data_IF_426026906980
#
_entry.id   IF_426026906980
#
_cell.length_a   1.000
_cell.length_b   1.000
_cell.length_c   1.000
_cell.angle_alpha   90.00
_cell.angle_beta   90.00
_cell.angle_gamma   90.00
#
_symmetry.space_group_name_H-M   'P 1'
#
loop_
_entity.id
_entity.type
_entity.pdbx_description
1 polymer ?
#
# COMPACT_ATOMS: atom_id res chain seq x y z
N UNK A 1 34.41 0.34 -8.60
CA UNK A 1 34.13 -0.01 -10.29
C UNK A 1 33.93 -1.57 -9.89
N UNK A 2 32.52 -2.17 -9.90
CA UNK A 2 32.35 -3.60 -9.99
C UNK A 2 33.02 -4.22 -11.11
N UNK A 3 33.57 -5.64 -10.85
CA UNK A 3 34.16 -6.13 -11.62
C UNK A 3 33.10 -7.12 -12.41
N UNK A 4 33.07 -7.61 -13.21
CA UNK A 4 32.54 -8.96 -14.16
C UNK A 4 32.48 -10.61 -13.23
N UNK A 5 33.26 -10.53 -12.26
CA UNK A 5 33.27 -11.86 -11.39
C UNK A 5 32.54 -11.83 -10.27
N UNK A 6 32.53 -10.63 -9.87
CA UNK A 6 31.76 -9.92 -8.98
C UNK A 6 30.01 -9.63 -9.52
N UNK A 7 29.73 -9.23 -10.83
CA UNK A 7 28.65 -9.03 -11.20
C UNK A 7 28.04 -10.73 -11.67
N UNK A 8 28.93 -11.79 -12.27
CA UNK A 8 28.68 -13.16 -12.34
C UNK A 8 28.57 -13.93 -10.85
N UNK A 9 28.99 -13.09 -10.07
CA UNK A 9 28.65 -14.01 -8.41
C UNK A 9 27.10 -13.74 -7.88
N UNK A 10 26.63 -12.22 -7.96
CA UNK A 10 25.74 -11.54 -7.91
C UNK A 10 24.63 -12.37 -8.27
N UNK A 11 24.69 -12.11 -10.16
CA UNK A 11 23.91 -13.16 -10.77
C UNK A 11 23.35 -14.54 -10.15
N UNK A 12 24.41 -15.53 -9.97
CA UNK A 12 24.37 -16.66 -9.48
C UNK A 12 22.94 -16.83 -8.55
N UNK A 13 24.03 -15.42 -7.30
CA UNK A 13 23.26 -15.27 -5.80
C UNK A 13 21.90 -15.18 -6.00
N UNK A 14 21.25 -14.17 -6.96
CA UNK A 14 20.25 -13.92 -7.28
C UNK A 14 19.12 -15.38 -7.00
N UNK A 15 19.67 -15.88 -8.61
CA UNK A 15 19.04 -17.28 -8.82
C UNK A 15 18.94 -18.55 -7.68
N UNK A 16 20.18 -18.50 -7.07
CA UNK A 16 20.22 -18.96 -5.88
C UNK A 16 19.22 -18.63 -4.40
N UNK A 17 19.26 -17.23 -4.36
CA UNK A 17 18.19 -16.72 -3.38
C UNK A 17 16.31 -17.14 -3.81
N UNK A 18 16.50 -16.33 -5.34
CA UNK A 18 14.76 -16.66 -5.68
C UNK A 18 14.60 -18.30 -5.47
N UNK A 19 15.28 -19.38 -5.77
CA UNK A 19 14.98 -20.37 -5.38
C UNK A 19 14.62 -21.09 -3.91
N UNK A 20 15.63 -20.50 -3.15
CA UNK A 20 15.26 -20.63 -1.55
C UNK A 20 14.09 -20.07 -1.13
N UNK A 21 13.65 -18.69 -1.98
CA UNK A 21 12.71 -18.06 -1.19
C UNK A 21 10.83 -18.70 -1.80
N UNK A 22 10.93 -19.33 -3.07
CA UNK A 22 10.06 -19.95 -3.58
C UNK A 22 10.08 -21.55 -3.46
N UNK A 23 11.00 -22.37 -2.23
CA UNK A 23 11.35 -23.62 -2.27
C UNK A 23 11.76 -24.51 -3.38
N UNK A 24 12.37 -23.75 -4.65
CA UNK A 24 12.12 -24.59 -5.85
C UNK A 24 13.80 -25.41 -5.94
N UNK A 25 13.85 -25.90 -6.86
CA UNK A 25 15.04 -26.62 -7.39
C UNK A 25 15.66 -25.93 -7.97
N UNK A 26 16.99 -25.62 -7.80
CA UNK A 26 17.92 -25.04 -8.32
C UNK A 26 18.40 -24.57 -9.90
N UNK A 27 18.28 -25.61 -10.30
CA UNK A 27 18.00 -25.69 -12.40
C UNK A 27 16.66 -24.68 -12.69
N UNK A 28 15.61 -25.43 -11.65
CA UNK A 28 13.95 -24.66 -12.20
C UNK A 28 13.85 -23.17 -12.04
N UNK A 29 14.61 -22.75 -11.13
CA UNK A 29 14.53 -21.63 -10.51
C UNK A 29 15.51 -20.40 -11.60
N UNK A 30 16.45 -21.17 -12.09
CA UNK A 30 18.03 -20.83 -12.63
C UNK A 30 16.85 -20.35 -14.12
N UNK A 31 16.34 -21.66 -14.64
CA UNK A 31 15.32 -21.26 -16.16
C UNK A 31 13.93 -20.23 -16.09
N UNK A 32 13.79 -20.20 -14.89
CA UNK A 32 12.30 -18.90 -14.76
C UNK A 32 13.13 -17.84 -14.16
N UNK A 33 14.82 -17.57 -13.85
CA UNK A 33 15.09 -16.00 -13.71
C UNK A 33 15.22 -16.29 -14.61
N UNK A 34 15.92 -16.50 -15.26
CA UNK A 34 16.75 -15.85 -16.91
C UNK A 34 15.45 -15.45 -17.63
N UNK A 35 14.34 -16.42 -17.85
CA UNK A 35 13.48 -15.96 -19.08
C UNK A 35 12.68 -15.02 -18.31
N UNK A 36 12.62 -14.82 -17.14
CA UNK A 36 11.88 -13.94 -16.72
C UNK A 36 12.06 -12.38 -15.91
N UNK A 37 13.03 -12.42 -15.57
CA UNK A 37 14.01 -11.32 -15.19
C UNK A 37 14.93 -10.88 -16.25
N UNK A 38 15.36 -11.65 -16.91
CA UNK A 38 16.76 -11.45 -17.68
C UNK A 38 16.53 -11.15 -19.21
N UNK A 39 15.53 -11.99 -19.22
CA UNK A 39 14.67 -12.19 -20.82
C UNK A 39 15.71 -13.02 -21.59
N UNK A 40 16.48 -14.06 -21.14
CA UNK A 40 16.94 -15.05 -21.83
C UNK A 40 16.52 -16.37 -22.09
N UNK A 41 16.75 -17.31 -22.85
CA UNK A 41 16.60 -18.08 -23.28
C UNK A 41 16.54 -19.79 -21.80
N UNK A 42 17.86 -19.18 -21.60
CA UNK A 42 18.92 -20.22 -20.19
C UNK A 42 19.19 -19.49 -19.84
N UNK A 43 19.84 -19.92 -18.80
CA UNK A 43 20.60 -19.27 -17.18
C UNK A 43 22.08 -18.82 -17.85
N UNK A 44 22.57 -19.91 -19.09
CA UNK A 44 23.96 -20.02 -19.40
C UNK A 44 23.99 -18.40 -20.62
N UNK A 45 23.13 -18.20 -21.15
CA UNK A 45 22.97 -16.93 -22.31
C UNK A 45 22.81 -16.00 -21.36
N UNK A 46 22.18 -16.16 -20.01
CA UNK A 46 22.39 -14.64 -19.57
C UNK A 46 23.66 -14.20 -19.34
N UNK A 47 24.65 -15.28 -18.48
CA UNK A 47 26.26 -15.31 -18.26
C UNK A 47 26.77 -14.78 -19.26
N UNK A 48 26.60 -14.89 -20.80
CA UNK A 48 27.02 -15.07 -21.80
C UNK A 48 26.72 -13.18 -22.15
N UNK A 49 25.71 -13.07 -22.08
CA UNK A 49 25.11 -11.75 -22.78
C UNK A 49 26.19 -10.56 -21.63
N UNK A 50 25.98 -11.31 -20.72
CA UNK A 50 26.32 -10.05 -19.43
C UNK A 50 28.01 -9.84 -19.76
N UNK A 51 28.84 -10.98 -20.15
CA UNK A 51 30.31 -10.81 -20.61
C UNK A 51 30.17 -9.91 -21.82
N UNK A 52 29.28 -10.50 -22.65
CA UNK A 52 29.83 -9.32 -23.91
C UNK A 52 29.54 -8.03 -23.55
N UNK A 53 28.42 -7.70 -23.06
CA UNK A 53 28.43 -5.98 -22.47
C UNK A 53 29.12 -5.77 -21.79
N UNK A 54 29.99 -6.11 -20.77
CA UNK A 54 30.89 -5.76 -19.84
C UNK A 54 32.74 -5.43 -20.78
N UNK A 55 32.29 -6.67 -21.89
CA UNK A 55 33.81 -6.12 -22.88
C UNK A 55 33.30 -5.05 -23.99
N UNK A 56 32.13 -4.64 -24.39
CA UNK A 56 31.97 -3.59 -25.71
C UNK A 56 32.18 -2.27 -24.83
N UNK A 57 31.58 -2.07 -23.51
CA UNK A 57 31.81 -0.82 -23.04
C UNK A 57 32.11 -0.59 -21.52
N UNK A 58 32.32 -1.95 -21.28
CA UNK A 58 32.08 -2.35 -19.58
C UNK A 58 30.74 -1.66 -19.11
N UNK A 59 30.37 -0.94 -18.04
CA UNK A 59 28.98 -0.49 -17.27
C UNK A 59 27.98 0.48 -17.90
N UNK A 60 28.55 1.09 -18.90
CA UNK A 60 27.93 1.85 -19.56
C UNK A 60 26.63 0.96 -20.55
N UNK A 61 27.27 -0.04 -20.75
CA UNK A 61 26.65 -1.22 -22.06
C UNK A 61 25.42 -1.53 -21.04
N UNK A 62 25.95 -1.92 -19.91
CA UNK A 62 25.43 -2.54 -18.93
C UNK A 62 24.08 -1.78 -18.25
N UNK A 63 24.46 -0.75 -18.37
CA UNK A 63 23.17 0.21 -17.50
C UNK A 63 21.89 0.75 -18.66
N UNK A 64 22.60 0.45 -19.81
CA UNK A 64 21.35 0.87 -20.69
C UNK A 64 20.75 -0.42 -21.18
N UNK A 65 21.63 -1.63 -20.77
CA UNK A 65 20.75 -3.09 -21.53
C UNK A 65 19.62 -2.88 -20.93
N UNK A 66 18.42 -3.27 -21.37
CA UNK A 66 17.27 -3.53 -21.34
C UNK A 66 16.62 -4.22 -20.34
N UNK A 67 17.43 -5.68 -20.34
CA UNK A 67 16.99 -6.50 -18.45
C UNK A 67 18.07 -6.27 -17.58
N UNK A 68 19.49 -6.39 -18.41
CA UNK A 68 21.07 -6.35 -17.39
C UNK A 68 21.27 -5.44 -16.24
N UNK A 69 20.57 -4.03 -16.72
CA UNK A 69 20.76 -3.21 -16.09
C UNK A 69 20.40 -3.41 -14.73
N UNK A 70 19.32 -4.16 -14.34
CA UNK A 70 18.84 -4.34 -12.71
C UNK A 70 20.27 -5.31 -11.83
N UNK A 71 21.15 -5.63 -12.42
CA UNK A 71 22.11 -6.17 -11.91
C UNK A 71 23.04 -5.28 -10.64
N UNK A 72 22.75 -4.04 -11.40
CA UNK A 72 23.39 -2.60 -10.73
C UNK A 72 22.46 -2.32 -9.81
N UNK A 73 21.61 -2.53 -9.25
CA UNK A 73 20.81 -2.20 -7.98
C UNK A 73 21.29 -2.53 -6.91
N UNK A 74 21.94 -1.57 -6.53
CA UNK A 74 22.60 -1.27 -5.30
C UNK A 74 24.17 -1.62 -5.33
N UNK A 75 24.68 -1.56 -6.40
CA UNK A 75 26.00 -0.99 -6.89
C UNK A 75 26.54 0.50 -7.41
N UNK A 76 25.64 0.92 -7.75
CA UNK A 76 25.86 2.25 -8.31
C UNK A 76 24.57 3.33 -7.77
N UNK A 77 24.35 4.57 -8.24
CA UNK A 77 23.63 5.49 -8.38
C UNK A 77 22.14 4.94 -9.42
N UNK A 78 21.46 4.12 -8.46
CA UNK A 78 20.07 3.05 -9.00
C UNK A 78 18.92 3.81 -9.34
N UNK A 79 19.07 5.24 -8.67
CA UNK A 79 17.14 5.58 -8.92
C UNK A 79 16.49 5.20 -9.87
N UNK A 80 16.99 5.86 -11.11
CA UNK A 80 16.69 5.59 -12.47
C UNK A 80 16.36 4.10 -12.80
N UNK A 81 17.47 3.06 -12.56
CA UNK A 81 17.27 2.16 -12.57
C UNK A 81 15.77 1.14 -11.66
N UNK A 82 15.71 1.41 -10.88
CA UNK A 82 14.67 1.33 -9.71
C UNK A 82 13.22 2.05 -10.58
N UNK A 83 13.30 3.35 -10.47
CA UNK A 83 11.90 3.85 -11.44
C UNK A 83 11.83 2.48 -12.57
N UNK A 84 12.83 2.63 -13.79
CA UNK A 84 12.38 1.51 -14.36
C UNK A 84 12.06 0.17 -14.07
N UNK A 85 12.46 -0.37 -12.68
CA UNK A 85 11.92 -1.82 -12.17
C UNK A 85 10.62 -1.73 -11.90
N UNK A 86 10.03 -0.61 -11.21
CA UNK A 86 8.78 -0.60 -11.08
C UNK A 86 7.65 -0.69 -12.63
N UNK A 87 8.20 -0.06 -13.37
CA UNK A 87 7.23 -0.31 -14.40
C UNK A 87 7.49 -1.46 -15.33
N UNK A 88 8.62 -2.46 -14.87
CA UNK A 88 8.85 -3.70 -15.89
C UNK A 88 8.51 -4.60 -14.94
N UNK A 89 8.29 -5.07 -13.33
CA UNK A 89 8.23 -6.01 -12.38
C UNK A 89 6.86 -6.61 -12.44
N UNK A 90 5.51 -6.04 -12.95
CA UNK A 90 4.61 -6.90 -13.43
C UNK A 90 4.87 -7.69 -14.74
N UNK A 91 5.39 -7.35 -15.49
CA UNK A 91 5.98 -8.16 -16.75
C UNK A 91 7.10 -8.92 -16.87
N UNK A 92 7.83 -8.75 -15.19
CA UNK A 92 8.40 -9.67 -14.86
C UNK A 92 7.57 -10.83 -14.26
N UNK A 93 6.96 -10.52 -13.17
CA UNK A 93 6.26 -11.35 -12.53
C UNK A 93 5.10 -12.11 -13.77
N UNK A 94 4.92 -11.96 -14.31
CA UNK A 94 3.97 -12.40 -15.18
C UNK A 94 4.54 -13.72 -16.22
N UNK A 95 6.18 -13.28 -17.08
CA UNK A 95 6.40 -13.69 -17.49
C UNK A 95 6.93 -15.29 -16.80
N UNK A 96 7.47 -15.23 -15.56
CA UNK A 96 7.94 -16.47 -14.77
C UNK A 96 6.19 -17.15 -14.35
N UNK A 97 5.19 -16.60 -14.02
CA UNK A 97 4.14 -16.97 -13.83
C UNK A 97 3.74 -18.27 -14.82
N UNK A 98 3.99 -17.58 -15.79
CA UNK A 98 3.43 -18.22 -17.30
C UNK A 98 3.92 -19.73 -17.45
N UNK A 99 5.39 -19.54 -17.27
CA UNK A 99 6.42 -21.17 -17.18
C UNK A 99 6.22 -21.49 -15.47
N UNK A 100 5.76 -20.85 -14.79
CA UNK A 100 5.50 -21.90 -13.56
C UNK A 100 4.21 -23.14 -13.65
N UNK A 101 5.00 -23.95 -12.97
CA UNK A 101 4.30 -25.50 -12.45
C UNK A 101 3.57 -25.37 -11.51
N UNK A 102 3.50 -24.90 -10.36
CA UNK A 102 3.19 -24.21 -9.07
C UNK A 102 1.94 -22.97 -9.35
N UNK A 103 1.20 -23.08 -8.53
CA UNK A 103 0.24 -21.74 -8.30
C UNK A 103 0.64 -20.85 -7.70
N UNK A 104 1.48 -19.66 -7.63
CA UNK A 104 1.95 -19.00 -6.47
C UNK A 104 1.23 -17.75 -7.15
N UNK A 105 0.69 -16.51 -6.08
CA UNK A 105 0.23 -15.43 -6.18
C UNK A 105 1.20 -14.57 -6.94
N UNK A 106 0.58 -14.06 -8.02
CA UNK A 106 1.69 -12.82 -8.53
C UNK A 106 2.46 -11.86 -7.76
N UNK A 107 1.28 -11.02 -6.48
CA UNK A 107 1.95 -10.38 -5.74
C UNK A 107 2.88 -10.80 -4.88
N UNK A 108 3.35 -12.06 -4.30
CA UNK A 108 4.02 -13.40 -3.65
C UNK A 108 5.41 -12.75 -4.88
N UNK A 109 5.12 -13.30 -5.80
CA UNK A 109 6.27 -13.15 -6.75
C UNK A 109 6.87 -12.17 -6.99
N UNK A 110 5.95 -10.76 -7.15
CA UNK A 110 6.89 -9.27 -7.16
C UNK A 110 7.65 -9.04 -5.84
N UNK A 111 6.92 -9.56 -5.11
CA UNK A 111 7.82 -9.33 -3.49
C UNK A 111 8.80 -9.82 -3.14
N UNK A 112 8.86 -11.37 -4.27
CA UNK A 112 9.94 -12.31 -3.94
C UNK A 112 10.99 -11.54 -4.82
N UNK A 113 11.05 -10.95 -6.31
CA UNK A 113 11.47 -10.28 -7.25
C UNK A 113 12.79 -9.14 -6.69
N UNK A 114 11.55 -8.40 -5.91
CA UNK A 114 12.39 -7.53 -5.43
C UNK A 114 13.10 -7.41 -4.30
N UNK A 115 13.11 -8.51 -3.46
CA UNK A 115 13.75 -9.33 -2.54
C UNK A 115 15.18 -9.81 -3.38
N UNK A 116 14.91 -10.50 -3.98
CA UNK A 116 16.37 -10.85 -4.88
C UNK A 116 16.97 -9.96 -5.30
N UNK A 117 16.46 -8.74 -5.83
CA UNK A 117 17.12 -7.83 -6.57
C UNK A 117 17.53 -6.52 -5.38
N UNK A 118 17.25 -7.04 -4.12
CA UNK A 118 17.95 -6.10 -3.25
C UNK A 118 16.89 -5.32 -2.90
N UNK A 119 16.01 -5.21 -2.90
CA UNK A 119 15.14 -3.93 -2.54
C UNK A 119 13.61 -4.38 -1.38
N UNK A 120 14.59 -5.05 -0.35
CA UNK A 120 13.79 -5.15 0.48
C UNK A 120 12.44 -4.69 1.42
N UNK A 121 12.23 -3.37 1.40
CA UNK A 121 11.64 -2.19 1.53
C UNK A 121 10.08 -2.30 0.59
N UNK A 122 10.63 -2.47 -1.03
CA UNK A 122 9.50 -2.63 -1.98
C UNK A 122 8.57 -4.09 -1.99
N UNK A 123 9.73 -5.19 -1.35
CA UNK A 123 8.93 -6.45 -1.53
C UNK A 123 8.31 -6.40 -0.14
N UNK A 124 8.66 -5.46 0.70
CA UNK A 124 7.32 -5.52 1.69
C UNK A 124 6.24 -4.47 1.53
N UNK A 125 6.31 -3.98 0.93
CA UNK A 125 5.47 -2.09 0.47
C UNK A 125 5.52 -1.41 1.36
N UNK A 126 6.51 -1.01 1.87
CA UNK A 126 7.20 -0.50 2.92
C UNK A 126 7.31 1.10 2.04
N UNK A 127 7.09 1.90 2.34
CA UNK A 127 7.02 3.36 2.06
C UNK A 127 7.21 4.65 2.82
N UNK A 128 8.91 4.68 3.01
CA UNK A 128 9.36 6.11 3.30
C UNK A 128 9.18 7.81 3.24
N UNK A 129 8.08 8.64 3.56
CA UNK A 129 7.89 9.48 3.23
C UNK A 129 8.81 10.34 3.50
N UNK A 130 9.87 9.86 4.40
CA UNK A 130 10.69 11.67 4.25
C UNK A 130 10.09 12.27 5.63
N UNK A 131 11.27 13.44 5.65
CA UNK A 131 11.43 14.25 6.79
C UNK A 131 10.18 14.99 6.37
N UNK A 132 9.88 15.79 4.65
CA UNK A 132 8.91 16.92 4.74
C UNK A 132 7.28 16.21 4.70
N UNK A 133 7.52 14.71 4.45
CA UNK A 133 6.06 14.43 4.52
C UNK A 133 5.27 14.78 5.82
N UNK A 134 4.15 15.63 6.45
CA UNK A 134 3.91 15.97 7.36
C UNK A 134 2.14 15.78 6.93
N UNK A 135 1.07 15.20 7.92
CA UNK A 135 -0.23 15.68 8.16
C UNK A 135 -0.52 16.49 8.96
N UNK A 136 -1.32 17.44 7.96
CA UNK A 136 -1.56 18.62 8.79
C UNK A 136 -2.82 17.94 9.60
N UNK A 137 -3.10 18.20 10.86
CA UNK A 137 -4.44 17.80 11.21
C UNK A 137 -5.41 19.16 12.03
N UNK A 138 -6.59 19.31 11.60
CA UNK A 138 -7.58 20.34 12.24
C UNK A 138 -8.61 19.78 12.78
N UNK A 139 -9.18 20.54 13.56
CA UNK A 139 -10.75 19.93 13.98
C UNK A 139 -11.65 20.18 13.00
N UNK A 140 -12.27 19.14 13.18
CA UNK A 140 -13.41 18.66 11.88
C UNK A 140 -14.84 19.29 12.42
N UNK A 141 -15.12 19.39 13.77
CA UNK A 141 -16.21 20.02 14.79
C UNK A 141 -15.42 21.34 15.12
N UNK A 142 -15.59 22.89 14.58
CA UNK A 142 -14.10 23.83 15.45
C UNK A 142 -15.20 24.37 16.38
N UNK A 143 -16.46 24.36 16.04
CA UNK A 143 -17.19 25.08 17.20
C UNK A 143 -17.65 24.34 18.57
N UNK A 144 -16.74 22.80 18.87
CA UNK A 144 -17.06 22.47 19.91
C UNK A 144 -16.17 22.67 21.63
N UNK A 145 -16.45 22.76 22.39
CA UNK A 145 -15.28 23.32 23.52
C UNK A 145 -14.33 21.94 23.72
N UNK A 146 -14.40 21.52 23.01
CA UNK A 146 -12.58 19.95 22.62
C UNK A 146 -13.07 20.41 21.09
N UNK A 147 -12.56 20.55 20.33
CA UNK A 147 -12.51 21.10 18.86
C UNK A 147 -11.38 20.19 18.18
N UNK A 148 -10.58 18.98 19.29
CA UNK A 148 -9.67 17.91 18.98
C UNK A 148 -10.57 16.60 18.86
N UNK A 149 -11.78 16.75 19.14
CA UNK A 149 -12.78 15.01 19.72
C UNK A 149 -12.49 14.22 18.35
N UNK A 150 -13.08 14.66 17.51
CA UNK A 150 -12.54 14.76 15.92
C UNK A 150 -12.04 16.03 14.83
N UNK A 151 -10.73 15.18 14.24
CA UNK A 151 -9.12 15.62 13.59
C UNK A 151 -9.37 15.42 11.99
N UNK A 152 -9.09 16.11 11.42
CA UNK A 152 -9.04 15.42 9.78
C UNK A 152 -7.50 15.77 9.20
N UNK A 153 -7.33 15.34 8.37
CA UNK A 153 -6.07 15.58 7.20
C UNK A 153 -6.23 14.84 5.87
N UNK A 154 -5.87 16.10 5.29
CA UNK A 154 -5.64 15.74 3.57
C UNK A 154 -4.35 15.35 3.19
N UNK A 155 -4.50 14.46 2.55
CA UNK A 155 -3.33 13.60 1.74
C UNK A 155 -3.67 13.68 -0.11
N UNK A 156 -2.67 13.32 -0.72
CA UNK A 156 -2.59 13.23 -2.05
C UNK A 156 -2.30 11.91 -2.92
N UNK A 157 -3.22 10.89 -3.22
CA UNK A 157 -2.81 9.54 -4.01
C UNK A 157 -3.11 9.15 -5.37
N UNK A 158 -2.21 9.09 -6.22
CA UNK A 158 -2.60 9.06 -7.66
C UNK A 158 -3.27 10.29 -8.30
N UNK A 159 -3.01 11.54 -7.57
CA UNK A 159 -4.01 12.15 -8.31
C UNK A 159 -5.30 12.41 -8.09
N UNK A 160 -5.77 11.47 -6.64
CA UNK A 160 -6.89 11.67 -6.01
C UNK A 160 -6.26 12.20 -4.32
N UNK A 161 -7.81 13.01 -4.04
CA UNK A 161 -7.74 13.43 -2.69
C UNK A 161 -8.35 12.57 -1.59
N UNK A 162 -7.60 12.05 -0.63
CA UNK A 162 -8.14 11.63 0.69
C UNK A 162 -8.25 12.35 1.51
N UNK A 163 -9.21 12.09 2.17
CA UNK A 163 -9.21 12.73 4.14
C UNK A 163 -8.94 11.49 4.94
N UNK A 164 -8.15 11.89 5.95
CA UNK A 164 -8.20 10.93 6.68
C UNK A 164 -8.74 11.90 8.46
N UNK A 165 -9.94 10.59 8.71
CA UNK A 165 -10.52 11.20 9.72
C UNK A 165 -9.92 10.60 11.06
N UNK A 166 -9.99 11.04 11.77
CA UNK A 166 -9.33 10.87 13.31
C UNK A 166 -10.36 11.28 14.69
N UNK A 167 -10.47 10.16 15.17
CA UNK A 167 -11.59 10.38 16.19
C UNK A 167 -11.07 10.11 17.71
N UNK A 168 -10.95 10.80 18.53
CA UNK A 168 -10.25 10.91 20.17
C UNK A 168 -10.85 9.53 20.48
N UNK A 169 -10.34 8.64 20.95
CA UNK A 169 -10.37 7.43 21.72
C UNK A 169 -9.21 7.30 22.72
N UNK A 170 -9.44 7.55 24.06
CA UNK A 170 -8.19 7.53 24.64
C UNK A 170 -7.94 6.12 25.69
N UNK A 171 -8.80 4.88 25.53
CA UNK A 171 -8.74 3.57 25.89
C UNK A 171 -7.73 2.94 25.13
N UNK A 172 -6.86 2.57 25.81
CA UNK A 172 -5.64 1.45 25.24
C UNK A 172 -6.37 0.57 24.85
N UNK A 173 -6.97 -0.64 25.74
CA UNK A 173 -7.84 -1.97 25.37
C UNK A 173 -9.19 -1.17 24.11
N UNK A 174 -9.04 -1.57 22.94
CA UNK A 174 -9.97 -1.32 21.73
C UNK A 174 -10.51 -2.78 21.76
N UNK A 175 -12.37 -2.69 22.25
CA UNK A 175 -13.26 -3.31 21.95
C UNK A 175 -14.09 -2.47 21.31
N UNK A 176 -14.77 -3.10 19.92
CA UNK A 176 -15.81 -2.47 19.64
C UNK A 176 -17.37 -1.79 20.14
N UNK A 177 -17.34 -2.79 21.49
CA UNK A 177 -18.70 -2.27 22.10
C UNK A 177 -18.13 -0.84 23.20
N UNK A 178 -16.67 -1.26 23.32
CA UNK A 178 -16.22 -0.25 24.24
C UNK A 178 -16.27 0.98 23.36
N UNK A 179 -15.78 1.03 22.20
CA UNK A 179 -15.56 2.65 21.44
C UNK A 179 -16.82 2.87 21.05
N UNK A 180 -18.63 1.98 20.48
CA UNK A 180 -19.58 2.13 20.30
C UNK A 180 -19.81 3.10 21.41
N UNK A 181 -19.86 2.54 22.92
CA UNK A 181 -20.22 3.17 23.88
C UNK A 181 -19.50 4.07 23.92
N UNK A 182 -18.61 4.88 24.01
CA UNK A 182 -17.51 6.51 24.51
C UNK A 182 -18.29 6.97 22.98
N UNK A 183 -18.07 6.51 21.99
CA UNK A 183 -18.69 7.36 21.23
C UNK A 183 -20.12 7.79 20.98
N UNK A 184 -21.16 7.18 21.51
CA UNK A 184 -22.15 7.66 22.24
C UNK A 184 -22.53 8.40 23.19
N UNK A 185 -21.31 8.18 23.75
CA UNK A 185 -21.84 9.64 25.33
C UNK A 185 -21.17 10.47 25.31
N UNK A 186 -19.90 10.80 23.92
CA UNK A 186 -19.58 11.83 23.31
C UNK A 186 -20.86 12.46 22.39
N UNK A 187 -21.53 11.80 21.66
CA UNK A 187 -22.57 12.50 20.59
C UNK A 187 -23.26 13.17 22.07
N UNK A 188 -23.89 12.29 22.65
CA UNK A 188 -24.85 12.68 23.62
C UNK A 188 -24.94 13.88 24.57
N UNK A 189 -23.22 14.20 24.80
CA UNK A 189 -22.87 15.53 25.26
C UNK A 189 -22.99 16.33 25.06
N UNK A 190 -22.67 16.23 23.12
CA UNK A 190 -22.55 17.38 22.26
C UNK A 190 -23.84 17.81 21.18
N UNK A 191 -25.37 16.80 21.99
CA UNK A 191 -26.21 17.04 21.28
C UNK A 191 -27.11 18.15 20.81
N UNK A 192 -26.61 19.59 20.99
CA UNK A 192 -27.63 20.92 20.87
C UNK A 192 -26.03 21.52 20.92
N UNK A 193 -24.75 21.41 20.80
CA UNK A 193 -23.65 22.11 20.60
C UNK A 193 -23.65 22.13 18.78
N UNK A 194 -23.44 24.28 18.47
CA UNK A 194 -23.25 24.56 17.35
C UNK A 194 -21.86 23.81 16.69
N UNK A 195 -22.39 22.67 15.71
CA UNK A 195 -20.97 22.11 15.65
C UNK A 195 -19.73 22.65 14.76
N UNK A 196 -19.98 23.68 14.20
CA UNK A 196 -19.16 24.37 13.62
C UNK A 196 -18.36 23.93 11.98
N UNK A 197 -19.11 22.98 11.34
CA UNK A 197 -18.66 21.77 10.64
C UNK A 197 -17.61 22.35 9.52
N UNK A 198 -16.18 22.60 9.15
CA UNK A 198 -15.98 22.78 7.86
C UNK A 198 -16.65 22.54 6.60
N UNK A 199 -17.48 21.26 7.01
CA UNK A 199 -17.85 20.37 5.84
C UNK A 199 -19.56 20.62 4.93
N UNK A 200 -19.90 21.80 5.94
CA UNK A 200 -21.19 22.35 5.47
C UNK A 200 -22.59 21.68 5.69
N UNK A 201 -22.78 20.45 6.46
CA UNK A 201 -23.94 19.41 6.13
C UNK A 201 -23.19 18.42 6.96
N UNK A 202 -22.34 18.04 7.82
CA UNK A 202 -22.27 16.67 8.33
C UNK A 202 -22.01 17.08 10.08
N UNK A 203 -22.27 15.86 10.41
CA UNK A 203 -22.81 16.29 11.98
C UNK A 203 -22.00 15.20 12.86
N UNK A 204 -22.41 15.43 13.97
CA UNK A 204 -21.03 14.32 14.99
C UNK A 204 -22.37 12.88 15.23
N UNK A 205 -23.66 13.11 15.22
CA UNK A 205 -24.31 12.32 14.84
C UNK A 205 -24.08 11.05 13.78
N UNK A 206 -23.87 11.80 12.56
CA UNK A 206 -23.41 10.87 11.21
C UNK A 206 -22.25 10.33 11.67
N UNK A 207 -21.44 10.98 11.72
CA UNK A 207 -19.87 10.61 12.18
C UNK A 207 -19.46 9.87 12.74
N UNK A 208 -20.57 9.58 14.19
CA UNK A 208 -20.45 8.21 14.71
C UNK A 208 -21.23 7.09 14.14
N UNK A 209 -22.57 7.33 13.57
CA UNK A 209 -23.05 6.11 12.80
C UNK A 209 -21.71 5.59 11.63
N UNK A 210 -21.17 6.54 11.05
CA UNK A 210 -20.44 5.96 9.87
C UNK A 210 -19.04 5.48 10.53
N UNK A 211 -18.54 5.80 11.37
CA UNK A 211 -17.50 5.49 12.47
C UNK A 211 -17.83 4.16 12.68
N UNK A 212 -18.86 3.38 13.56
CA UNK A 212 -19.21 2.57 13.83
C UNK A 212 -19.81 1.59 12.70
N UNK A 213 -20.47 1.57 11.36
CA UNK A 213 -20.75 0.92 10.35
C UNK A 213 -18.89 0.69 10.02
N UNK A 214 -18.05 1.89 9.61
CA UNK A 214 -16.78 1.50 9.58
C UNK A 214 -16.18 -0.22 10.07
N UNK A 215 -16.22 0.33 11.48
CA UNK A 215 -15.52 -0.61 11.95
C UNK A 215 -16.44 -2.04 11.79
N UNK A 216 -18.03 -1.99 11.65
CA UNK A 216 -18.30 -3.31 11.62
C UNK A 216 -18.39 -3.87 10.59
N UNK A 217 -17.75 -3.32 9.34
CA UNK A 217 -17.43 -3.68 8.08
C UNK A 217 -16.36 -4.18 8.18
N UNK A 218 -14.89 -3.70 9.04
CA UNK A 218 -13.81 -4.47 9.39
C UNK A 218 -13.59 -5.51 10.52
N UNK A 219 -14.38 -5.60 11.23
CA UNK A 219 -14.31 -6.64 12.09
C UNK A 219 -15.44 -7.82 12.41
N UNK A 220 -16.63 -7.58 11.65
CA UNK A 220 -18.04 -8.47 11.86
C UNK A 220 -17.81 -8.59 10.26
N UNK A 221 -17.68 -7.83 9.72
CA UNK A 221 -18.38 -8.39 7.80
C UNK A 221 -17.13 -9.46 7.24
N UNK A 222 -17.30 -9.85 6.04
CA UNK A 222 -17.10 -10.47 4.68
C UNK A 222 -15.25 -10.29 5.08
N UNK A 223 -15.58 -9.17 5.41
CA UNK A 223 -13.63 -8.56 4.95
C UNK A 223 -12.83 -8.53 6.55
N UNK A 224 -13.44 -9.72 7.49
CA UNK A 224 -12.51 -9.84 8.85
C UNK A 224 -11.47 -10.36 8.59
N UNK A 225 -10.40 -9.57 8.78
CA UNK A 225 -8.88 -9.92 8.74
C UNK A 225 -8.81 -9.76 10.37
N UNK A 226 -7.43 -10.30 10.87
CA UNK A 226 -6.84 -9.76 12.13
C UNK A 226 -6.06 -8.25 12.19
N UNK A 227 -6.01 -7.45 10.79
CA UNK A 227 -5.17 -6.84 10.70
C UNK A 227 -5.68 -5.59 10.77
N UNK A 228 -7.43 -5.98 10.64
CA UNK A 228 -8.60 -4.92 10.27
C UNK A 228 -9.35 -4.08 11.74
N UNK A 229 -8.46 -5.36 12.74
CA UNK A 229 -9.17 -4.91 14.18
C UNK A 229 -8.91 -3.47 14.29
N UNK A 230 -10.14 -2.10 14.97
CA UNK A 230 -9.21 -1.17 15.61
C UNK A 230 -7.95 -0.87 16.08
N UNK A 231 -7.17 -0.46 15.63
CA UNK A 231 -6.02 0.10 16.26
C UNK A 231 -5.77 1.82 16.40
N UNK A 232 -5.13 2.42 17.48
CA UNK A 232 -4.59 4.16 17.36
C UNK A 232 -3.72 4.45 16.34
N UNK A 233 -4.35 5.56 16.07
CA UNK A 233 -2.69 6.46 15.65
C UNK A 233 -2.40 7.47 16.85
N UNK A 234 -1.25 8.46 17.34
CA UNK A 234 -1.36 9.16 18.40
C UNK A 234 -1.11 10.64 17.64
N UNK A 235 -2.16 11.59 18.13
CA UNK A 235 -1.46 12.62 17.37
C UNK A 235 -1.27 13.52 18.62
N UNK A 236 -0.52 14.15 18.63
CA UNK A 236 0.03 15.41 19.93
C UNK A 236 -0.05 14.52 21.10
N UNK A 237 0.45 13.50 20.94
CA UNK A 237 0.23 12.31 22.50
C UNK A 237 -0.97 11.82 22.90
N UNK A 238 -1.92 12.45 22.06
CA UNK A 238 -3.61 11.12 22.12
C UNK A 238 -3.60 10.68 21.61
N UNK A 239 -4.41 9.29 21.48
CA UNK A 239 -5.15 8.42 20.89
C UNK A 239 -5.64 8.56 19.70
N UNK A 240 -6.11 8.64 18.74
CA UNK A 240 -7.01 8.65 18.07
C UNK A 240 -7.47 7.30 17.17
N UNK A 241 -8.37 6.91 16.60
CA UNK A 241 -9.04 6.16 15.93
C UNK A 241 -9.12 6.62 14.40
N UNK A 242 -7.75 6.27 13.56
CA UNK A 242 -8.25 6.80 12.29
C UNK A 242 -8.27 6.25 10.79
N UNK A 243 -9.21 6.44 10.17
CA UNK A 243 -9.56 5.95 8.91
C UNK A 243 -9.61 6.68 7.68
N UNK A 244 -9.67 6.54 6.23
CA UNK A 244 -9.61 7.26 5.89
C UNK A 244 -9.95 6.92 4.55
N UNK A 245 -10.05 7.76 3.39
CA UNK A 245 -11.59 7.37 1.98
C UNK A 245 -11.07 8.81 1.33
N UNK A 246 -11.07 8.11 -0.26
CA UNK A 246 -11.52 9.54 -1.22
C UNK A 246 -11.98 10.02 -1.12
N UNK A 247 -11.89 11.69 -1.34
CA UNK A 247 -12.62 12.86 -0.96
C UNK A 247 -13.26 13.44 -2.06
N UNK A 248 -14.41 14.11 -1.84
CA UNK A 248 -15.24 14.65 -2.55
C UNK A 248 -14.08 16.23 -3.18
N UNK A 249 -13.67 16.17 -4.60
CA UNK A 249 -12.92 17.31 -4.66
C UNK A 249 -12.98 18.74 -4.56
N UNK A 250 -14.71 19.00 -4.29
CA UNK A 250 -15.05 20.40 -3.89
C UNK A 250 -14.72 20.51 -1.74
N UNK A 251 -14.37 19.70 -1.53
CA UNK A 251 -14.71 19.67 0.15
C UNK A 251 -12.74 19.33 0.64
N UNK A 252 -11.97 19.35 -0.99
CA UNK A 252 -10.14 19.54 -0.22
C UNK A 252 -10.16 20.69 0.18
N UNK A 253 -9.57 20.58 1.44
CA UNK A 253 -9.54 21.95 2.58
C UNK A 253 -8.28 22.88 1.45
N UNK A 254 -7.96 23.84 2.02
CA UNK A 254 -7.09 24.80 1.60
C UNK A 254 -5.50 25.06 1.82
N UNK A 255 -5.07 23.94 2.49
CA UNK A 255 -4.22 24.32 3.21
C UNK A 255 -2.75 22.95 2.54
N UNK A 256 -1.85 23.05 2.61
CA UNK A 256 -0.34 22.10 2.21
C UNK A 256 -1.37 20.31 1.84
N UNK A 257 -1.43 19.76 1.15
CA UNK A 257 -1.36 18.56 0.94
C UNK A 257 -0.56 17.47 0.48
N UNK A 258 0.47 16.68 0.88
CA UNK A 258 1.47 15.90 0.82
C UNK A 258 0.44 14.96 -0.15
N UNK A 259 1.90 14.72 -1.29
CA UNK A 259 1.69 13.51 -2.24
C UNK A 259 2.11 12.39 -1.62
N UNK A 260 1.40 11.26 -1.77
CA UNK A 260 2.13 10.32 -1.44
C UNK A 260 2.46 8.88 -2.32
N UNK A 261 3.49 9.43 -3.15
CA UNK A 261 3.79 8.21 -4.28
C UNK A 261 3.80 7.16 -3.62
N UNK A 262 2.64 6.36 -4.25
CA UNK A 262 2.26 4.43 -3.92
C UNK A 262 2.72 4.41 -5.60
N UNK A 263 3.17 2.34 -5.63
CA UNK A 263 2.99 1.94 -6.53
C UNK A 263 2.66 0.54 -6.63
N UNK A 264 1.37 1.41 -6.53
CA UNK A 264 -0.02 0.12 -6.84
C UNK A 264 0.24 -0.40 -8.20
N UNK A 265 0.63 -1.77 -8.14
CA UNK A 265 0.05 -2.52 -9.45
C UNK A 265 -0.95 -2.87 -9.97
N UNK A 266 -0.90 -3.41 -11.10
CA UNK A 266 -2.34 -3.89 -11.72
C UNK A 266 -2.44 -5.40 -11.57
N UNK A 267 -1.92 -6.08 -10.04
CA UNK A 267 -2.36 -7.70 -10.33
C UNK A 267 -3.78 -7.54 -9.16
N UNK A 268 -4.16 -9.07 -9.32
CA UNK A 268 -5.23 -9.45 -8.40
C UNK A 268 -4.58 -9.50 -7.00
N UNK A 269 -5.31 -9.29 -5.67
CA UNK A 269 -5.42 -9.35 -4.48
C UNK A 269 -5.00 -8.27 -3.96
N UNK A 270 -4.83 -8.15 -2.99
CA UNK A 270 -4.67 -7.17 -1.60
C UNK A 270 -3.25 -6.67 -1.32
N UNK A 271 -3.36 -5.43 -2.36
CA UNK A 271 -2.07 -4.71 -1.92
C UNK A 271 -2.17 -3.39 -0.27
N UNK A 272 -1.21 -3.90 0.20
CA UNK A 272 -0.88 -3.26 1.70
C UNK A 272 0.78 -2.31 1.29
N UNK A 273 0.34 -1.17 1.89
CA UNK A 273 1.22 0.13 1.71
C UNK A 273 1.64 0.35 3.20
N UNK A 274 2.73 0.39 3.86
CA UNK A 274 2.95 0.35 5.20
C UNK A 274 4.14 2.22 4.93
N UNK A 275 3.09 2.93 5.38
CA UNK A 275 3.43 4.08 5.23
C UNK A 275 3.59 5.15 6.17
N UNK A 276 4.89 4.77 6.63
CA UNK A 276 5.92 5.36 7.55
C UNK A 276 5.71 6.99 7.65
N UNK A 277 5.32 7.48 8.90
CA UNK A 277 5.08 9.18 9.32
C UNK A 277 5.67 9.12 10.21
N UNK A 278 6.81 9.60 10.73
CA UNK A 278 7.52 9.83 11.80
C UNK A 278 7.74 8.36 12.07
N UNK A 279 7.71 8.25 13.58
CA UNK A 279 8.12 7.31 14.16
C UNK A 279 6.44 6.42 14.40
N UNK A 280 5.89 6.85 13.33
CA UNK A 280 4.10 5.55 13.39
C UNK A 280 4.24 5.49 11.94
N UNK A 281 3.18 5.00 11.60
CA UNK A 281 2.86 4.33 10.58
C UNK A 281 1.64 4.14 10.43
N UNK A 282 0.61 4.48 8.61
CA UNK A 282 -0.74 3.96 8.39
C UNK A 282 -0.40 2.70 7.28
N UNK A 283 -1.68 2.44 6.92
CA UNK A 283 -1.60 1.28 5.76
C UNK A 283 -2.39 1.86 4.88
N UNK A 284 -2.33 2.37 3.85
CA UNK A 284 -2.69 2.17 2.66
C UNK A 284 -3.71 1.06 1.88
N UNK A 285 -4.56 0.73 2.08
CA UNK A 285 -4.92 -0.79 1.72
C UNK A 285 -5.69 -0.60 0.18
N UNK A 286 -5.09 -1.31 -0.89
CA UNK A 286 -5.87 -1.11 -2.42
C UNK A 286 -6.11 -2.53 -3.21
N UNK A 287 -7.12 -2.83 -2.65
CA UNK A 287 -8.09 -4.10 -3.55
C UNK A 287 -8.75 -4.04 -5.16
N UNK A 288 -8.12 -4.25 -5.74
CA UNK A 288 -8.55 -4.59 -7.28
C UNK A 288 -9.75 -5.01 -7.63
N UNK A 289 -10.87 -4.61 -8.06
CA UNK A 289 -12.19 -5.15 -8.39
C UNK A 289 -12.70 -4.57 -9.68
N UNK A 290 -11.36 -4.88 -10.53
CA UNK A 290 -12.54 -5.24 -12.22
C UNK A 290 -13.63 -6.40 -12.46
N UNK A 291 -14.39 -6.07 -12.91
CA UNK A 291 -15.45 -6.86 -13.26
C UNK A 291 -15.00 -8.28 -14.55
N UNK A 292 -13.57 -7.90 -15.12
CA UNK A 292 -13.07 -8.74 -15.95
C UNK A 292 -12.38 -9.85 -15.92
N UNK A 293 -11.97 -10.02 -14.45
CA UNK A 293 -10.82 -11.50 -13.90
C UNK A 293 -11.73 -12.01 -13.61
N UNK A 294 -11.60 -13.38 -13.86
CA UNK A 294 -12.38 -15.10 -13.59
C UNK A 294 -12.63 -14.83 -11.84
N UNK A 295 -13.19 -14.21 -11.26
CA UNK A 295 -13.42 -14.48 -9.65
C UNK A 295 -14.85 -15.12 -8.86
N UNK A 296 -14.15 -15.69 -8.23
CA UNK A 296 -15.27 -17.15 -7.02
C UNK A 296 -15.55 -15.28 -6.07
N UNK A 297 -15.27 -14.25 -6.67
CA UNK A 297 -15.55 -13.04 -5.36
C UNK A 297 -16.64 -11.95 -6.25
N UNK A 298 -17.67 -12.28 -5.11
CA UNK A 298 -18.87 -11.28 -5.86
C UNK A 298 -18.64 -9.82 -4.92
N UNK A 299 -18.01 -9.09 -6.59
CA UNK A 299 -17.50 -7.94 -6.22
C UNK A 299 -18.13 -6.66 -5.96
N UNK A 300 -19.54 -7.10 -6.80
CA UNK A 300 -20.58 -6.35 -6.76
C UNK A 300 -20.94 -5.79 -5.19
N UNK A 301 -21.54 -7.32 -4.50
CA UNK A 301 -22.06 -7.21 -3.19
C UNK A 301 -20.67 -6.29 -2.22
N UNK A 302 -19.59 -6.81 -2.50
CA UNK A 302 -18.46 -6.27 -1.58
C UNK A 302 -18.32 -4.56 -2.07
N UNK A 303 -18.17 -4.13 -3.31
CA UNK A 303 -18.21 -2.66 -3.60
C UNK A 303 -19.39 -1.62 -2.78
N UNK A 304 -20.73 -2.80 -2.78
CA UNK A 304 -21.88 -1.94 -1.93
C UNK A 304 -21.72 -2.13 -0.74
N UNK A 305 -21.32 -3.10 0.03
CA UNK A 305 -20.87 -2.99 1.54
C UNK A 305 -19.86 -1.52 1.68
N UNK A 306 -18.38 -2.05 0.80
CA UNK A 306 -17.66 -0.62 1.22
C UNK A 306 -18.03 0.82 0.98
N UNK A 307 -19.42 1.06 0.33
CA UNK A 307 -19.96 1.97 -0.13
C UNK A 307 -20.92 2.54 1.03
N UNK A 308 -21.93 1.09 1.48
CA UNK A 308 -22.59 1.86 2.01
C UNK A 308 -21.72 2.31 3.93
N UNK A 309 -20.51 2.02 3.77
CA UNK A 309 -19.91 1.99 5.35
C UNK A 309 -18.65 2.74 5.22
N UNK A 310 -17.37 2.78 4.55
CA UNK A 310 -16.34 3.39 3.97
C UNK A 310 -16.99 5.14 3.47
N UNK A 311 -17.19 4.98 2.02
CA UNK A 311 -17.60 5.51 1.39
C UNK A 311 -19.16 6.73 2.00
N UNK A 312 -19.59 5.76 3.08
CA UNK A 312 -21.33 6.88 3.15
C UNK A 312 -20.58 7.98 4.78
N UNK A 313 -19.38 8.16 4.32
CA UNK A 313 -18.96 9.22 4.89
C UNK A 313 -19.53 10.93 4.27
N UNK A 314 -19.81 11.83 5.16
CA UNK A 314 -20.02 12.89 4.03
C UNK A 314 -19.26 13.28 3.25
N UNK A 315 -18.25 13.57 3.64
CA UNK A 315 -16.94 13.59 3.11
C UNK A 315 -16.49 13.18 1.36
N UNK A 316 -17.10 11.84 1.52
CA UNK A 316 -16.57 10.85 0.76
C UNK A 316 -16.82 10.84 -0.47
N UNK A 317 -15.98 10.71 -1.26
CA UNK A 317 -16.06 10.26 -3.20
C UNK A 317 -16.62 8.89 -3.16
N UNK A 318 -18.31 8.66 -3.78
CA UNK A 318 -18.75 7.64 -3.60
C UNK A 318 -17.43 7.02 -5.50
N UNK A 319 -16.75 7.70 -5.91
CA UNK A 319 -16.01 6.55 -6.28
C UNK A 319 -14.83 6.08 -6.08
N UNK A 320 -14.69 4.95 -6.56
CA UNK A 320 -13.24 4.14 -6.13
C UNK A 320 -11.99 4.67 -6.76
N UNK A 321 -10.57 4.80 -6.24
CA UNK A 321 -9.59 4.63 -6.71
C UNK A 321 -9.73 4.13 -7.97
N UNK A 322 -8.86 5.08 -8.87
CA UNK A 322 -8.57 4.49 -10.65
C UNK A 322 -6.97 4.76 -10.50
N UNK A 323 -6.58 4.06 -10.67
CA UNK A 323 -4.83 3.93 -11.19
C UNK A 323 -4.71 3.34 -12.30
N UNK A 324 -4.09 3.99 -13.31
CA UNK A 324 -4.27 3.27 -15.03
C UNK A 324 -5.18 2.74 -15.35
N UNK A 325 -6.61 3.38 -15.15
CA UNK A 325 -7.80 2.74 -15.98
C UNK A 325 -8.25 1.82 -14.80
N UNK A 326 -7.74 1.25 -13.96
CA UNK A 326 -7.92 0.36 -13.27
C UNK A 326 -8.92 0.70 -11.70
N UNK A 327 -9.60 -0.36 -11.48
CA UNK A 327 -10.46 0.47 -9.63
C UNK A 327 -9.65 -0.39 -8.88
N UNK A 328 -10.35 0.26 -7.71
CA UNK A 328 -9.49 -0.58 -6.53
C UNK A 328 -10.33 0.26 -5.06
N UNK A 329 -11.10 -0.66 -4.20
CA UNK A 329 -11.18 -0.19 -3.06
C UNK A 329 -10.30 0.05 -2.31
N UNK A 330 -9.79 0.93 -1.47
CA UNK A 330 -8.72 1.66 -0.92
C UNK A 330 -8.93 2.57 0.05
N UNK A 331 -8.60 2.43 1.15
CA UNK A 331 -9.04 3.00 2.30
C UNK A 331 -7.57 3.07 2.98
N UNK A 332 -7.37 4.23 4.06
CA UNK A 332 -6.43 4.21 4.95
C UNK A 332 -6.71 3.99 6.64
N UNK A 333 -5.71 3.52 7.39
CA UNK A 333 -5.83 3.05 8.66
C UNK A 333 -4.45 3.27 9.71
N UNK A 334 -4.18 2.88 10.73
CA UNK A 334 -3.09 2.94 11.46
C UNK A 334 -2.77 1.48 11.30
N UNK A 335 -1.37 1.54 10.85
CA UNK A 335 -0.44 0.37 11.20
C UNK A 335 -1.39 -0.66 12.79
N UNK A 336 -0.88 -2.33 12.40
CA UNK A 336 -0.83 -3.31 13.43
C UNK A 336 0.23 -3.75 13.48
N UNK A 337 0.22 -4.51 14.90
CA UNK A 337 1.38 -5.94 14.66
C UNK A 337 0.74 -7.03 13.55
N UNK A 338 -0.35 -6.93 13.42
CA UNK A 338 -0.59 -8.66 12.12
C UNK A 338 -0.27 -8.06 10.65
N UNK A 339 -0.08 -6.86 10.40
CA UNK A 339 0.85 -6.09 9.26
C UNK A 339 2.29 -6.78 9.35
N UNK A 340 3.34 -6.57 10.38
CA UNK A 340 4.28 -7.39 10.61
C UNK A 340 4.67 -8.83 10.41
N UNK A 341 3.19 -9.55 10.29
CA UNK A 341 3.90 -11.07 10.42
C UNK A 341 3.03 -11.79 8.96
N UNK A 342 2.85 -10.83 8.04
CA UNK A 342 2.08 -11.46 6.60
C UNK A 342 3.87 -10.67 6.15
N UNK A 343 4.25 -9.39 6.56
CA UNK A 343 5.72 -9.32 5.34
C UNK A 343 7.02 -9.89 5.98
N UNK A 344 6.40 -11.28 6.73
CA UNK A 344 7.87 -12.54 7.05
C UNK A 344 7.36 -13.76 6.28
N UNK A 345 6.20 -14.08 6.03
CA UNK A 345 5.60 -14.80 5.02
C UNK A 345 6.14 -14.43 3.70
#
# INVERSE_FOLDING_TARGET
MISLYQLKNKLNKQAKEFAELLEFPDLYAQGLWARGVYNCPHFSDTHNSLTEAFEQKKLDSILKHDSLKYLMINEYDDQEIIESLHKEIESMANRIESLMLVDIETLELVSVIYQVLGLPEDAKFIVNTGADFRLEWRPYFDAFDDPLIVQYADLKVHGCYFRLIASKFPVEKLSLNDIKQYMYINHVNHDSEFEGCISEGNTFSKHEHWLVLTLELFRSGKLNKAQFNPTTFKIEGMRYLVYGFPLIPSFVSDWHKPDLCLQVKNLDGDQKFIVRIDQQALVFHARRVDTNFFNTIDYEKYISLYQSSVLSHFDADNNLLKVNGVKYLSFFRPFCLEDKKEAKA
#
